data_IF_211686594756
#
_entry.id   IF_211686594756
#
_cell.length_a   1.000
_cell.length_b   1.000
_cell.length_c   1.000
_cell.angle_alpha   90.00
_cell.angle_beta   90.00
_cell.angle_gamma   90.00
#
_symmetry.space_group_name_H-M   'P 1'
#
loop_
_entity.id
_entity.type
_entity.pdbx_description
1 polymer ?
#
# COMPACT_ATOMS: atom_id res chain seq x y z
N UNK A 1 0.93 17.36 10.66
CA UNK A 1 0.99 16.98 9.33
C UNK A 1 2.37 16.38 9.46
N UNK A 2 2.08 14.98 9.41
CA UNK A 2 3.35 13.95 10.08
C UNK A 2 4.63 14.31 8.38
N UNK A 3 5.88 13.92 8.86
CA UNK A 3 7.17 14.04 8.09
C UNK A 3 7.33 12.67 7.79
N UNK A 4 6.80 12.44 6.25
CA UNK A 4 7.81 11.11 6.41
C UNK A 4 9.48 10.99 6.12
N UNK A 5 10.05 9.97 7.05
CA UNK A 5 11.14 9.92 7.01
C UNK A 5 11.47 8.48 5.90
N UNK A 6 12.84 8.64 5.42
CA UNK A 6 13.91 7.60 4.64
C UNK A 6 14.79 6.71 5.76
N UNK A 7 14.21 5.69 5.73
CA UNK A 7 15.16 5.01 7.02
C UNK A 7 15.83 3.62 5.91
N UNK A 8 16.85 3.02 6.04
CA UNK A 8 17.83 1.80 5.34
C UNK A 8 17.42 1.02 7.02
N UNK A 9 17.14 -0.27 6.38
CA UNK A 9 16.66 -1.23 7.79
C UNK A 9 18.16 -2.24 7.53
N UNK A 10 18.45 -2.05 8.58
CA UNK A 10 20.01 -3.41 8.42
C UNK A 10 19.93 -3.49 9.73
N UNK A 11 20.41 -4.56 10.42
CA UNK A 11 20.91 -5.72 11.51
C UNK A 11 19.38 -4.93 12.14
N UNK A 12 18.19 -5.33 12.36
CA UNK A 12 17.19 -5.14 12.51
C UNK A 12 16.85 -3.23 13.41
N UNK A 13 17.70 -3.18 12.84
CA UNK A 13 17.59 -1.40 13.35
C UNK A 13 17.46 -0.52 11.88
N UNK A 14 16.32 0.66 12.21
CA UNK A 14 15.83 1.07 11.41
C UNK A 14 16.59 2.32 11.24
N UNK A 15 17.19 2.32 10.31
CA UNK A 15 18.71 3.91 10.44
C UNK A 15 18.50 4.81 9.50
N UNK A 16 17.78 6.19 9.71
CA UNK A 16 17.70 7.46 9.21
C UNK A 16 18.80 7.78 8.25
N UNK A 17 18.09 8.36 7.00
CA UNK A 17 18.80 8.57 5.91
C UNK A 17 19.60 9.93 6.10
N UNK A 18 18.59 10.71 7.01
CA UNK A 18 19.03 12.20 7.40
C UNK A 18 19.23 12.48 9.11
N UNK A 19 19.37 13.50 9.73
CA UNK A 19 19.15 13.67 11.24
C UNK A 19 17.75 13.58 11.64
N UNK A 20 17.38 13.17 12.67
CA UNK A 20 15.75 13.06 12.82
C UNK A 20 16.01 13.99 14.21
N UNK A 21 14.78 14.25 15.34
CA UNK A 21 14.86 14.68 15.96
C UNK A 21 13.43 14.05 16.76
N UNK A 22 13.60 12.33 17.33
CA UNK A 22 12.80 11.78 17.90
C UNK A 22 13.22 11.78 19.59
N UNK A 23 12.64 11.61 20.40
CA UNK A 23 12.96 11.36 21.71
C UNK A 23 12.74 9.62 21.99
N UNK A 24 13.72 9.55 22.84
CA UNK A 24 13.77 8.15 23.34
C UNK A 24 12.12 7.76 23.74
N UNK A 25 11.72 6.61 23.68
CA UNK A 25 10.41 6.17 23.92
C UNK A 25 9.11 6.57 23.03
N UNK A 26 9.65 7.45 21.86
CA UNK A 26 8.21 8.25 21.00
C UNK A 26 7.81 7.07 20.18
N UNK A 27 7.02 7.40 19.87
CA UNK A 27 6.52 5.93 18.90
C UNK A 27 5.98 6.46 17.39
N UNK A 28 6.74 5.69 16.70
CA UNK A 28 6.19 6.20 15.08
C UNK A 28 5.87 4.96 14.86
N UNK A 29 5.26 5.26 12.92
CA UNK A 29 4.54 4.35 12.06
C UNK A 29 5.54 4.07 11.63
N UNK A 30 5.64 2.64 10.82
CA UNK A 30 6.45 2.20 9.66
C UNK A 30 5.07 1.28 8.73
N UNK A 31 5.41 2.33 7.67
CA UNK A 31 4.67 1.95 6.61
C UNK A 31 5.66 1.21 5.53
N UNK A 32 5.41 -0.09 5.10
CA UNK A 32 5.99 -0.42 4.09
C UNK A 32 5.10 -0.40 2.62
N UNK A 33 5.90 0.19 1.74
CA UNK A 33 5.35 -0.12 0.60
C UNK A 33 5.43 -0.60 -0.70
N UNK A 34 4.95 -1.70 -0.49
CA UNK A 34 4.98 -2.91 -1.65
C UNK A 34 4.57 -2.61 -2.80
N UNK A 35 4.94 -1.88 -4.14
CA UNK A 35 4.89 -2.18 -4.96
C UNK A 35 4.04 -3.43 -5.59
N UNK A 36 2.66 -4.11 -5.50
CA UNK A 36 1.91 -5.01 -5.96
C UNK A 36 2.08 -4.99 -7.32
N UNK A 37 2.48 -5.68 -7.83
CA UNK A 37 2.77 -6.30 -9.42
C UNK A 37 1.15 -6.50 -9.67
N UNK A 38 -0.01 -5.16 -9.70
CA UNK A 38 -1.00 -5.51 -10.45
C UNK A 38 -1.30 -6.35 -12.16
N UNK A 39 -1.35 -7.39 -11.80
CA UNK A 39 -1.45 -8.14 -13.00
C UNK A 39 -3.00 -7.42 -13.29
N UNK A 40 -3.10 -6.89 -14.64
CA UNK A 40 -4.46 -6.58 -14.73
C UNK A 40 -5.55 -7.68 -14.40
N UNK A 41 -6.85 -7.05 -13.33
CA UNK A 41 -7.54 -7.90 -12.92
C UNK A 41 -8.30 -8.55 -14.20
N UNK A 42 -8.04 -9.37 -14.25
CA UNK A 42 -8.88 -10.22 -15.33
C UNK A 42 -9.95 -10.70 -15.12
N UNK A 43 -11.34 -9.78 -15.26
CA UNK A 43 -12.23 -10.26 -15.55
C UNK A 43 -12.98 -11.00 -16.20
N UNK A 44 -13.02 -12.76 -14.86
CA UNK A 44 -13.42 -14.03 -15.95
C UNK A 44 -14.63 -14.09 -16.20
N UNK A 45 -15.86 -13.22 -15.95
CA UNK A 45 -17.22 -13.23 -16.30
C UNK A 45 -17.27 -12.42 -17.50
N UNK A 46 -17.70 -13.21 -18.43
CA UNK A 46 -18.59 -12.68 -19.54
C UNK A 46 -19.83 -11.92 -19.27
N UNK A 47 -20.10 -10.79 -19.56
CA UNK A 47 -21.65 -10.46 -19.17
C UNK A 47 -22.81 -11.38 -19.73
N UNK A 48 -23.52 -11.74 -18.83
CA UNK A 48 -25.00 -12.31 -18.93
C UNK A 48 -25.95 -11.99 -19.70
N UNK A 49 -26.06 -12.08 -20.96
CA UNK A 49 -26.62 -11.51 -22.06
C UNK A 49 -28.40 -11.72 -21.72
N UNK A 50 -28.55 -12.68 -20.61
CA UNK A 50 -29.86 -12.91 -20.16
C UNK A 50 -30.53 -11.97 -19.81
N UNK A 51 -29.27 -11.57 -18.37
CA UNK A 51 -29.60 -11.33 -17.31
C UNK A 51 -29.67 -9.44 -17.93
N UNK A 52 -29.17 -8.99 -19.51
CA UNK A 52 -29.57 -7.85 -19.90
C UNK A 52 -30.60 -7.67 -20.39
N UNK A 53 -31.40 -8.52 -20.81
CA UNK A 53 -32.27 -8.30 -21.39
C UNK A 53 -33.81 -8.63 -20.81
N UNK A 54 -33.57 -9.15 -19.57
CA UNK A 54 -34.79 -9.89 -18.44
C UNK A 54 -34.73 -7.82 -17.53
N UNK A 55 -33.90 -6.97 -17.78
CA UNK A 55 -34.08 -5.68 -17.17
C UNK A 55 -34.29 -4.73 -18.27
N UNK A 56 -34.34 -5.09 -19.30
CA UNK A 56 -34.60 -3.91 -20.19
C UNK A 56 -36.55 -4.15 -20.61
N UNK A 57 -37.25 -5.03 -19.86
CA UNK A 57 -38.80 -5.65 -20.10
C UNK A 57 -39.37 -4.54 -18.86
#
# INVERSE_FOLDING_TARGET
>A
MGKAIECIYEDNVLKPVGKIQLREGERIRVTIEKKLSFEPIQLKKKLNQDRISALLR
#
